data_IF_612084698229
#
_entry.id   IF_612084698229
#
_cell.length_a   1.000
_cell.length_b   1.000
_cell.length_c   1.000
_cell.angle_alpha   90.00
_cell.angle_beta   90.00
_cell.angle_gamma   90.00
#
_symmetry.space_group_name_H-M   'P 1'
#
loop_
_entity.id
_entity.type
_entity.pdbx_description
1 polymer ?
#
# COMPACT_ATOMS: atom_id res chain seq x y z
N UNK A 1 -1.30 -4.77 -6.38
CA UNK A 1 -0.43 -5.61 -5.93
C UNK A 1 -0.08 -5.33 -4.24
N UNK A 2 0.39 -6.23 -3.43
CA UNK A 2 0.83 -5.32 -2.11
C UNK A 2 1.91 -6.35 -0.98
N UNK A 3 2.61 -5.88 -0.31
CA UNK A 3 3.29 -6.68 0.43
C UNK A 3 3.39 -6.22 1.69
N UNK A 4 3.84 -6.77 2.83
CA UNK A 4 4.29 -6.55 4.26
C UNK A 4 6.22 -6.22 4.46
N UNK A 5 6.32 -5.25 4.72
CA UNK A 5 7.82 -4.92 4.37
C UNK A 5 8.52 -5.58 5.40
N UNK A 6 7.94 -6.30 6.55
CA UNK A 6 8.87 -6.82 7.08
C UNK A 6 8.90 -8.31 6.76
N UNK A 7 8.06 -8.94 5.82
CA UNK A 7 8.72 -9.96 4.91
C UNK A 7 10.10 -10.45 4.31
N UNK A 8 10.42 -11.56 5.20
CA UNK A 8 11.60 -11.75 4.07
C UNK A 8 11.57 -13.16 3.29
N UNK A 9 10.71 -13.28 3.04
CA UNK A 9 10.67 -14.81 2.22
C UNK A 9 10.27 -14.66 0.69
N UNK A 10 8.98 -13.07 0.64
CA UNK A 10 8.94 -12.42 -0.55
C UNK A 10 9.16 -10.71 -0.11
N UNK A 11 10.53 -10.63 -0.22
CA UNK A 11 10.69 -8.70 0.45
C UNK A 11 10.45 -7.90 -0.46
N UNK A 12 9.52 -7.13 0.07
CA UNK A 12 9.67 -5.37 -0.73
C UNK A 12 10.45 -5.36 -1.99
N UNK A 13 11.71 -5.71 -2.42
CA UNK A 13 12.64 -5.18 -2.87
C UNK A 13 12.15 -5.95 -4.29
N UNK A 14 12.01 -7.64 -3.97
CA UNK A 14 11.68 -8.50 -4.91
C UNK A 14 10.36 -8.08 -6.02
N UNK A 15 9.60 -7.68 -5.61
CA UNK A 15 8.17 -6.97 -6.07
C UNK A 15 8.43 -6.18 -7.20
N UNK A 16 9.48 -5.08 -6.52
CA UNK A 16 9.60 -3.59 -6.85
C UNK A 16 10.52 -4.42 -8.10
N UNK A 17 11.13 -4.93 -8.12
CA UNK A 17 12.30 -5.21 -9.78
C UNK A 17 11.30 -6.15 -10.59
N UNK A 18 10.23 -7.06 -9.87
CA UNK A 18 8.99 -7.18 -10.82
C UNK A 18 8.29 -6.48 -11.62
N UNK A 19 8.21 -5.64 -10.49
CA UNK A 19 7.07 -4.48 -11.03
C UNK A 19 7.77 -3.06 -12.25
N UNK A 20 8.82 -2.62 -11.58
CA UNK A 20 9.88 -2.00 -13.01
C UNK A 20 10.15 -3.14 -14.29
N UNK A 21 9.97 -4.43 -14.44
CA UNK A 21 10.54 -5.11 -15.23
C UNK A 21 9.17 -4.92 -16.26
N UNK A 22 8.04 -4.48 -16.09
CA UNK A 22 7.16 -4.18 -16.72
C UNK A 22 6.95 -2.86 -17.10
N UNK A 23 7.41 -2.10 -16.93
CA UNK A 23 7.94 -0.74 -17.73
C UNK A 23 6.92 0.31 -17.79
N UNK A 24 6.19 -0.08 -16.89
CA UNK A 24 4.83 0.45 -16.71
C UNK A 24 4.71 2.55 -16.28
N UNK A 25 4.35 3.43 -17.05
CA UNK A 25 4.54 4.72 -16.67
C UNK A 25 3.60 5.05 -15.40
N UNK A 26 4.45 5.71 -14.22
CA UNK A 26 4.42 5.94 -12.72
C UNK A 26 3.19 7.28 -13.21
N UNK A 27 2.27 6.87 -12.89
CA UNK A 27 0.92 7.62 -12.78
C UNK A 27 0.83 8.50 -11.32
N UNK A 28 1.34 8.11 -10.21
CA UNK A 28 1.34 8.64 -8.49
C UNK A 28 2.62 8.41 -8.31
N UNK A 29 3.44 9.07 -7.72
CA UNK A 29 4.83 8.97 -7.23
C UNK A 29 4.35 8.23 -5.81
N UNK A 30 5.74 7.56 -5.28
CA UNK A 30 5.46 6.98 -4.12
C UNK A 30 5.16 8.21 -2.94
N UNK A 31 4.52 7.41 -2.04
CA UNK A 31 4.01 8.27 -0.79
C UNK A 31 3.38 7.38 0.10
N UNK A 32 3.56 8.26 1.71
CA UNK A 32 3.00 7.44 2.47
C UNK A 32 1.26 7.09 2.12
N UNK A 33 1.16 6.31 2.82
CA UNK A 33 -0.71 6.05 3.50
C UNK A 33 -1.17 6.12 4.91
N UNK A 34 -2.12 6.37 5.44
CA UNK A 34 -2.55 7.00 6.46
C UNK A 34 -3.67 5.44 6.90
N UNK A 35 -3.75 5.21 8.15
CA UNK A 35 -4.64 4.35 8.77
C UNK A 35 -5.73 5.26 9.36
N UNK A 36 -6.67 5.32 9.86
CA UNK A 36 -8.18 5.76 10.74
C UNK A 36 -7.22 6.77 11.82
N UNK A 37 -5.94 6.30 12.41
CA UNK A 37 -5.72 7.10 13.78
C UNK A 37 -4.92 7.85 13.08
N UNK A 38 -4.54 8.38 11.99
CA UNK A 38 -3.48 9.21 11.25
C UNK A 38 -2.20 8.89 11.31
N UNK A 39 -1.55 7.59 11.72
CA UNK A 39 -0.29 6.92 12.14
C UNK A 39 0.05 6.42 10.32
N UNK A 40 0.84 6.19 9.59
CA UNK A 40 1.35 5.89 8.84
C UNK A 40 1.62 4.47 8.58
N UNK A 41 0.25 3.85 7.65
CA UNK A 41 0.01 2.80 7.32
C UNK A 41 0.69 1.52 6.82
N UNK A 42 1.66 2.59 5.83
CA UNK A 42 2.50 2.48 4.55
C UNK A 42 3.10 3.33 3.72
N UNK A 43 3.10 2.91 2.71
CA UNK A 43 3.60 3.45 1.13
C UNK A 43 2.46 2.86 -0.09
N UNK A 44 2.48 4.06 -1.28
CA UNK A 44 1.52 3.61 -2.33
C UNK A 44 2.59 4.05 -3.02
N UNK A 45 2.45 3.40 -4.14
CA UNK A 45 2.73 4.07 -5.80
C UNK A 45 1.91 3.76 -6.86
N UNK A 46 1.21 4.86 -7.64
CA UNK A 46 0.48 4.01 -8.86
C UNK A 46 1.30 4.14 -9.79
N UNK A 47 0.74 3.34 -10.30
CA UNK A 47 1.40 3.00 -12.48
C UNK A 47 0.03 3.17 -13.16
N UNK A 48 0.02 3.14 -14.19
CA UNK A 48 -0.50 3.26 -15.41
C UNK A 48 -1.29 1.29 -15.52
N UNK A 49 -2.61 1.41 -14.58
CA UNK A 49 -3.05 0.20 -14.37
C UNK A 49 -2.73 -0.52 -13.44
N UNK A 50 -1.99 -0.47 -12.85
CA UNK A 50 -0.97 -1.54 -11.64
C UNK A 50 -1.03 -0.19 -10.24
N UNK A 51 -1.66 -0.38 -8.90
CA UNK A 51 -1.13 0.22 -7.63
C UNK A 51 -0.55 -0.54 -7.17
N UNK A 52 0.92 -0.37 -6.43
CA UNK A 52 2.03 -1.01 -5.67
C UNK A 52 1.88 -0.30 -4.12
N UNK A 53 1.19 -1.41 -3.18
CA UNK A 53 1.18 -1.04 -1.96
C UNK A 53 1.91 -1.72 -0.95
N UNK A 54 2.37 -1.16 0.24
CA UNK A 54 2.93 -1.22 1.11
C UNK A 54 2.39 -1.46 2.47
N UNK A 55 2.78 -2.43 3.50
CA UNK A 55 2.13 -2.53 4.50
C UNK A 55 3.01 -2.47 5.82
N UNK A 56 3.02 -1.39 6.48
CA UNK A 56 4.02 -1.47 7.84
C UNK A 56 4.15 -2.20 8.51
N UNK A 57 4.75 -2.80 8.98
CA UNK A 57 4.95 -3.67 10.13
C UNK A 57 4.69 -4.67 10.27
N UNK A 58 4.15 -5.55 8.58
CA UNK A 58 3.23 -6.43 8.61
C UNK A 58 4.84 -7.72 7.69
N UNK A 59 4.45 -8.88 8.19
CA UNK A 59 5.45 -9.80 7.36
C UNK A 59 4.46 -10.86 5.83
N UNK A 60 4.58 -11.57 5.86
CA UNK A 60 4.40 -12.34 4.52
C UNK A 60 2.51 -12.60 4.49
N UNK A 61 2.41 -12.43 5.86
CA UNK A 61 0.47 -13.33 5.84
C UNK A 61 0.11 -11.45 6.47
N UNK A 62 0.16 -11.12 5.88
CA UNK A 62 -0.35 -9.38 5.86
C UNK A 62 -1.64 -8.74 7.00
N UNK A 63 -2.67 -9.91 6.97
CA UNK A 63 -3.17 -9.80 7.56
C UNK A 63 -3.72 -10.35 9.14
N UNK A 64 -3.01 -11.34 9.36
CA UNK A 64 -2.60 -11.84 10.52
C UNK A 64 -1.39 -11.00 11.49
N UNK A 65 -0.93 -10.10 10.90
CA UNK A 65 0.17 -8.85 11.68
C UNK A 65 -0.53 -7.74 11.50
N UNK A 66 -1.48 -6.98 10.54
CA UNK A 66 -1.76 -5.76 10.08
C UNK A 66 -3.36 -6.28 10.03
N UNK A 67 -4.45 -6.62 10.80
CA UNK A 67 -5.49 -6.63 10.23
C UNK A 67 -6.14 -5.53 9.69
N UNK A 68 -6.49 -4.29 10.38
CA UNK A 68 -7.18 -2.91 10.21
C UNK A 68 -6.33 -2.91 9.27
N UNK A 69 -5.34 -2.44 8.68
CA UNK A 69 -4.63 -2.11 7.46
C UNK A 69 -5.28 -2.82 6.11
N UNK A 70 -4.97 -4.29 6.70
CA UNK A 70 -5.78 -5.32 5.26
C UNK A 70 -7.48 -4.99 5.24
N UNK A 71 -7.69 -5.01 5.83
CA UNK A 71 -8.90 -4.83 5.46
C UNK A 71 -9.60 -3.24 5.27
N UNK A 72 -8.07 -2.36 5.33
CA UNK A 72 -8.79 -0.79 4.41
C UNK A 72 -7.84 -1.10 3.50
N UNK A 73 -7.06 -2.42 3.07
CA UNK A 73 -6.62 -2.17 2.18
C UNK A 73 -7.37 -2.98 1.09
N UNK A 74 -8.09 -3.97 1.20
CA UNK A 74 -9.22 -4.70 0.39
C UNK A 74 -10.18 -3.86 0.19
N UNK A 75 -10.86 -2.65 1.04
CA UNK A 75 -11.44 -1.92 0.77
C UNK A 75 -11.42 -0.86 -0.40
N UNK A 76 -10.10 -0.93 -0.27
CA UNK A 76 -9.63 0.72 -1.04
C UNK A 76 -9.23 0.04 -2.41
N UNK A 77 -9.06 -1.48 -2.34
CA UNK A 77 -8.74 -2.39 -3.70
C UNK A 77 -10.64 -2.60 -4.56
N UNK A 78 -11.59 -2.53 -3.98
CA UNK A 78 -13.00 -3.00 -4.17
C UNK A 78 -13.64 -2.30 -4.67
N UNK A 79 -13.55 -0.97 -3.90
CA UNK A 79 -14.06 0.39 -4.49
C UNK A 79 -13.22 0.97 -5.70
N UNK A 80 -11.71 1.11 -5.86
CA UNK A 80 -11.16 1.04 -7.09
C UNK A 80 -10.86 3.01 -6.76
N UNK A 81 -10.37 3.13 -5.42
CA UNK A 81 -9.91 4.41 -4.76
C UNK A 81 -8.71 3.93 -4.30
N UNK A 82 -7.68 5.23 -4.51
CA UNK A 82 -6.27 5.02 -4.44
C UNK A 82 -6.48 4.98 -2.14
N UNK A 83 -5.48 4.40 -1.35
CA UNK A 83 -4.99 4.31 -0.05
C UNK A 83 -5.24 5.84 0.13
N UNK A 84 -5.45 5.83 1.41
CA UNK A 84 -6.02 7.30 2.14
C UNK A 84 -4.70 8.14 2.14
N UNK A 85 -4.82 9.21 1.76
CA UNK A 85 -3.67 10.39 2.17
C UNK A 85 -4.21 11.09 4.05
N UNK A 86 -3.04 11.78 4.11
CA UNK A 86 -3.38 12.32 5.42
C UNK A 86 -4.36 13.58 5.33
N UNK A 87 -4.51 13.80 3.80
CA UNK A 87 -5.60 15.30 3.45
C UNK A 87 -7.02 14.98 3.82
N UNK A 88 -7.57 13.49 3.79
CA UNK A 88 -8.46 12.69 3.46
C UNK A 88 -9.16 12.42 5.02
N UNK A 89 -8.37 12.35 5.58
CA UNK A 89 -8.46 12.24 7.44
C UNK A 89 -8.62 13.63 8.06
N UNK A 90 -8.24 14.46 7.07
CA UNK A 90 -8.59 16.10 8.08
C UNK A 90 -9.75 16.76 7.18
N UNK A 91 -10.44 15.94 6.46
CA UNK A 91 -11.50 16.48 6.06
C UNK A 91 -13.14 15.91 6.87
N UNK A 92 -12.62 15.22 8.00
CA UNK A 92 -13.84 15.03 8.63
C UNK A 92 -13.95 15.37 10.04
N UNK A 93 -13.03 17.24 10.43
CA UNK A 93 -13.16 18.07 11.38
C UNK A 93 -13.56 19.39 11.03
#
# INVERSE_FOLDING_TARGET
>A
MFNGDTDAVIPVTSTRYSIDALKLPTVTSWHAWYDHDGEVGGWSQGYKGLNFVTVRGAGHEVPLHRPSQALMLIKSFSARSPMPMLSDLRSDI
#
